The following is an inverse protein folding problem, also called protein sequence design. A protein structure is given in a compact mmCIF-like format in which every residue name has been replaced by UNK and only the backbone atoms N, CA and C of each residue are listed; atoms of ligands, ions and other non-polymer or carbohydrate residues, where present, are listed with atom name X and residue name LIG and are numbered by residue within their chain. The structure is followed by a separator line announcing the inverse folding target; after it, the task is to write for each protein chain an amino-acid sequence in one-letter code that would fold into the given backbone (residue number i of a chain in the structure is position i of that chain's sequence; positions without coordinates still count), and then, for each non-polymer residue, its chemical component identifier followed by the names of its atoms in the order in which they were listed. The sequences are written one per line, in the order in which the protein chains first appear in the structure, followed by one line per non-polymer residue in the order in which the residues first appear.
data_IF_474973436308
#
_entry.id   IF_474973436308
#
_cell.length_a   1.000
_cell.length_b   1.000
_cell.length_c   1.000
_cell.angle_alpha   90.00
_cell.angle_beta   90.00
_cell.angle_gamma   90.00
#
_symmetry.space_group_name_H-M   'P 1'
#
loop_
_entity.id
_entity.type
_entity.pdbx_description
1 polymer ?
#
# COMPACT_ATOMS: atom_id res chain seq x y z
N UNK A 1 -11.86 11.19 -36.66
CA UNK A 1 -12.47 10.18 -35.29
C UNK A 1 -12.44 8.77 -35.34
N UNK A 2 -11.96 8.08 -36.35
CA UNK A 2 -11.42 6.39 -36.50
C UNK A 2 -10.18 6.57 -36.04
N UNK A 3 -8.88 6.86 -36.07
CA UNK A 3 -8.01 6.97 -35.97
C UNK A 3 -7.71 7.16 -34.47
N UNK A 4 -8.44 6.55 -33.51
CA UNK A 4 -8.43 6.73 -32.05
C UNK A 4 -8.92 5.46 -31.45
N UNK A 5 -9.72 3.83 -33.01
CA UNK A 5 -9.93 3.22 -32.01
C UNK A 5 -8.74 2.01 -32.77
N UNK A 6 -7.91 2.45 -33.86
CA UNK A 6 -6.76 1.21 -34.32
C UNK A 6 -5.66 1.54 -33.12
N UNK A 7 -5.31 2.37 -31.92
CA UNK A 7 -4.22 2.55 -31.63
C UNK A 7 -5.29 1.58 -29.73
N UNK A 8 -6.08 1.09 -29.88
CA UNK A 8 -7.22 0.98 -28.89
C UNK A 8 -6.49 -0.74 -28.99
N UNK A 9 -6.81 -1.37 -29.82
CA UNK A 9 -6.84 -3.18 -29.98
C UNK A 9 -5.49 -3.87 -29.52
N UNK A 10 -4.54 -2.87 -30.13
CA UNK A 10 -2.78 -3.52 -29.85
C UNK A 10 -3.12 -3.22 -28.87
N UNK A 11 -2.65 -1.90 -28.07
CA UNK A 11 -2.04 -1.33 -26.84
C UNK A 11 -3.41 -1.86 -25.69
N UNK A 12 -4.19 -2.33 -25.80
CA UNK A 12 -4.89 -2.65 -24.92
C UNK A 12 -4.45 -4.21 -24.74
N UNK A 13 -4.33 -4.90 -25.64
CA UNK A 13 -4.30 -6.08 -26.03
C UNK A 13 -2.91 -6.33 -25.35
N UNK A 14 -1.58 -5.50 -25.65
CA UNK A 14 -0.17 -5.88 -24.86
C UNK A 14 -0.32 -4.94 -23.11
N UNK A 15 -1.24 -4.33 -22.99
CA UNK A 15 -1.74 -3.85 -21.56
C UNK A 15 -2.47 -5.23 -21.18
N UNK A 16 -2.99 -5.76 -21.47
CA UNK A 16 -3.80 -7.23 -21.30
C UNK A 16 -3.02 -7.80 -20.93
N UNK A 17 -1.52 -8.23 -21.76
CA UNK A 17 -0.57 -9.38 -22.13
C UNK A 17 0.36 -8.96 -20.52
N UNK A 18 0.72 -7.52 -20.33
CA UNK A 18 1.52 -7.19 -19.47
C UNK A 18 0.55 -7.27 -17.94
N UNK A 19 -0.60 -6.64 -17.92
CA UNK A 19 -1.18 -6.62 -16.39
C UNK A 19 -1.76 -8.44 -16.17
N UNK A 20 -2.13 -9.00 -17.07
CA UNK A 20 -2.36 -10.58 -16.84
C UNK A 20 -0.81 -11.14 -16.68
N UNK A 21 0.03 -11.09 -16.86
CA UNK A 21 1.34 -11.07 -16.96
C UNK A 21 1.81 -11.02 -15.64
N UNK A 22 1.66 -9.71 -15.36
CA UNK A 22 1.82 -9.42 -13.83
C UNK A 22 1.13 -9.71 -12.64
N UNK A 23 0.11 -9.85 -12.82
CA UNK A 23 -1.16 -10.66 -12.10
C UNK A 23 -1.25 -11.82 -12.02
N UNK A 24 -0.41 -12.55 -12.90
CA UNK A 24 -0.17 -14.18 -12.55
C UNK A 24 1.04 -13.95 -11.68
N UNK A 25 1.90 -13.14 -12.37
CA UNK A 25 3.38 -13.40 -11.36
C UNK A 25 3.02 -12.76 -10.04
N UNK A 26 1.98 -12.05 -9.07
CA UNK A 26 1.90 -11.21 -7.85
C UNK A 26 0.98 -12.60 -7.52
N UNK A 27 0.08 -13.30 -8.00
CA UNK A 27 -0.94 -14.34 -7.40
C UNK A 27 0.45 -15.16 -7.05
N UNK A 28 0.82 -15.81 -8.41
CA UNK A 28 2.01 -17.00 -8.32
C UNK A 28 3.25 -16.92 -7.22
N UNK A 29 3.70 -15.33 -7.07
CA UNK A 29 4.55 -15.50 -5.89
C UNK A 29 4.52 -15.58 -4.77
N UNK A 30 3.34 -15.91 -4.44
CA UNK A 30 3.31 -15.79 -3.07
C UNK A 30 2.08 -16.33 -1.82
N UNK A 31 1.61 -17.44 -2.76
CA UNK A 31 0.70 -19.25 -2.14
C UNK A 31 1.77 -19.43 -0.76
N UNK A 32 2.72 -19.36 -1.06
CA UNK A 32 3.27 -20.31 0.36
C UNK A 32 3.84 -18.99 1.40
N UNK A 33 3.45 -17.68 1.04
CA UNK A 33 3.93 -16.68 1.70
C UNK A 33 1.91 -16.51 2.52
N UNK A 34 1.40 -16.49 2.19
CA UNK A 34 -0.03 -16.30 2.34
C UNK A 34 -0.18 -17.87 3.31
N UNK A 35 -0.21 -19.05 3.15
CA UNK A 35 0.06 -19.90 4.00
C UNK A 35 0.61 -19.24 5.52
N UNK A 36 2.05 -18.75 5.82
CA UNK A 36 2.53 -19.25 6.45
C UNK A 36 1.86 -17.38 7.44
N UNK A 37 1.50 -16.36 6.46
CA UNK A 37 0.74 -15.42 7.61
C UNK A 37 -0.82 -15.41 8.17
N UNK A 38 -1.15 -16.57 7.16
CA UNK A 38 -2.83 -17.45 7.72
C UNK A 38 -2.71 -18.30 9.21
N UNK A 39 -2.02 -18.61 9.32
CA UNK A 39 -1.67 -19.59 11.11
C UNK A 39 -1.81 -18.71 12.60
N UNK A 40 -1.42 -17.36 12.43
CA UNK A 40 -1.20 -16.26 13.03
C UNK A 40 -2.76 -15.59 13.56
N UNK A 41 -2.81 -15.72 14.97
CA UNK A 41 -4.17 -14.98 15.48
C UNK A 41 -3.63 -13.57 14.74
N UNK A 42 -5.24 -13.17 14.51
CA UNK A 42 -6.08 -11.86 13.62
C UNK A 42 -5.18 -10.42 13.92
N UNK A 43 -4.06 -9.76 13.48
CA UNK A 43 -3.59 -8.58 13.90
C UNK A 43 -4.13 -7.31 12.81
N UNK A 44 -3.95 -6.42 12.88
CA UNK A 44 -4.40 -5.06 12.33
C UNK A 44 -3.43 -4.96 11.42
N UNK A 45 -1.91 -5.61 11.23
CA UNK A 45 -1.32 -5.85 10.07
C UNK A 45 -1.44 -7.00 9.07
N UNK A 46 -2.23 -8.02 9.63
CA UNK A 46 -2.87 -9.05 8.81
C UNK A 46 -4.24 -8.49 7.81
N UNK A 47 -4.56 -7.48 8.79
CA UNK A 47 -6.10 -7.16 7.62
C UNK A 47 -5.86 -6.32 6.51
N UNK A 48 -4.96 -4.97 7.12
CA UNK A 48 -4.05 -4.17 5.74
C UNK A 48 -3.44 -5.30 5.15
N UNK A 49 -2.61 -6.14 5.41
CA UNK A 49 -1.82 -7.04 3.96
C UNK A 49 -3.21 -7.65 3.76
N UNK A 50 -4.01 -8.08 3.78
CA UNK A 50 -4.94 -8.72 3.40
C UNK A 50 -5.79 -7.77 2.18
N UNK A 51 -6.22 -6.77 2.63
CA UNK A 51 -6.97 -5.43 2.35
C UNK A 51 -5.47 -5.11 1.46
N UNK A 52 -5.22 -4.54 1.37
CA UNK A 52 -4.05 -3.94 0.28
C UNK A 52 -3.72 -4.49 -1.19
N UNK A 53 -4.09 -6.41 -0.80
CA UNK A 53 -3.62 -7.30 -1.85
C UNK A 53 -4.55 -7.85 -2.77
N UNK A 54 -6.26 -8.09 -2.07
CA UNK A 54 -7.25 -8.37 -2.53
C UNK A 54 -8.40 -7.21 -3.07
N UNK A 55 -8.07 -6.28 -2.34
CA UNK A 55 -9.03 -5.27 -2.79
C UNK A 55 -8.48 -4.59 -4.21
N UNK A 56 -8.02 -4.10 -4.64
CA UNK A 56 -6.81 -4.22 -6.26
C UNK A 56 -7.23 -5.07 -7.02
N UNK A 57 -7.47 -6.42 -6.62
CA UNK A 57 -8.01 -7.59 -7.13
C UNK A 57 -9.30 -7.50 -7.67
N UNK A 58 -10.21 -7.31 -6.60
CA UNK A 58 -11.76 -7.29 -7.00
C UNK A 58 -11.97 -6.24 -7.71
N UNK A 59 -11.17 -4.72 -7.52
CA UNK A 59 -11.11 -3.59 -8.22
C UNK A 59 -11.18 -3.86 -9.49
N UNK A 60 -9.97 -4.80 -10.53
CA UNK A 60 -9.55 -4.79 -11.25
C UNK A 60 -10.73 -5.93 -12.38
N UNK A 61 -11.04 -6.98 -11.00
CA UNK A 61 -12.54 -7.67 -11.84
C UNK A 61 -13.30 -6.85 -12.38
N UNK A 62 -13.83 -6.24 -11.60
CA UNK A 62 -14.91 -4.69 -11.76
C UNK A 62 -14.77 -4.04 -13.00
N UNK A 63 -13.58 -3.40 -13.10
CA UNK A 63 -13.27 -3.06 -13.97
C UNK A 63 -13.23 -3.50 -15.48
N UNK A 64 -12.74 -5.00 -15.31
CA UNK A 64 -12.76 -6.11 -16.61
C UNK A 64 -13.85 -6.26 -16.84
N UNK A 65 -14.83 -5.95 -15.92
CA UNK A 65 -16.78 -6.65 -16.21
C UNK A 65 -17.34 -5.44 -16.58
N UNK A 66 -16.59 -4.63 -16.75
CA UNK A 66 -17.47 -3.04 -17.10
C UNK A 66 -17.16 -2.70 -18.21
N UNK A 67 -15.71 -2.88 -18.71
CA UNK A 67 -14.71 -2.08 -19.59
C UNK A 67 -14.42 -3.38 -20.57
N UNK A 68 -14.32 -4.23 -20.76
CA UNK A 68 -14.06 -5.03 -21.43
C UNK A 68 -15.10 -5.81 -22.28
N UNK A 69 -15.41 -6.12 -23.75
CA UNK A 69 -16.10 -6.83 -24.83
C UNK A 69 -16.22 -7.80 -24.35
N UNK A 70 -17.20 -8.13 -22.84
CA UNK A 70 -17.91 -9.36 -22.72
C UNK A 70 -19.22 -9.20 -23.72
N UNK A 71 -19.97 -10.04 -24.47
CA UNK A 71 -21.12 -10.05 -25.22
C UNK A 71 -22.15 -10.38 -24.09
N UNK A 72 -22.27 -10.25 -23.02
CA UNK A 72 -22.61 -10.23 -21.78
C UNK A 72 -23.69 -9.47 -21.54
N UNK A 73 -24.80 -9.36 -21.47
CA UNK A 73 -26.07 -7.83 -21.23
C UNK A 73 -25.60 -8.13 -19.66
N UNK A 74 -25.93 -6.97 -18.88
CA UNK A 74 -25.64 -6.72 -17.95
C UNK A 74 -26.92 -5.40 -17.76
N UNK A 75 -27.32 -5.63 -16.90
CA UNK A 75 -28.32 -4.77 -16.62
C UNK A 75 -28.23 -3.47 -16.25
N UNK A 76 -28.81 -2.24 -16.17
CA UNK A 76 -28.85 -0.99 -15.70
C UNK A 76 -28.03 -1.19 -14.41
N UNK A 77 -28.98 -1.42 -13.53
CA UNK A 77 -28.29 -1.60 -12.16
C UNK A 77 -26.94 -2.13 -11.48
N UNK A 78 -26.94 -3.36 -12.63
CA UNK A 78 -25.74 -4.05 -12.26
C UNK A 78 -24.71 -3.19 -12.94
N UNK A 79 -24.58 -2.55 -14.04
CA UNK A 79 -23.36 -1.40 -14.15
C UNK A 79 -23.05 -0.77 -13.31
N UNK A 80 -24.28 -0.09 -11.95
CA UNK A 80 -24.05 0.91 -11.56
C UNK A 80 -23.01 0.02 -10.36
N UNK A 81 -23.72 -0.63 -9.93
CA UNK A 81 -22.99 -1.59 -8.42
C UNK A 81 -21.69 -1.82 -8.70
N UNK A 82 -21.90 -2.24 -10.07
CA UNK A 82 -20.11 -2.50 -10.75
C UNK A 82 -19.03 -1.61 -10.45
N UNK A 83 -19.59 -0.80 -10.81
CA UNK A 83 -19.18 1.18 -10.83
C UNK A 83 -18.47 1.46 -9.68
N UNK A 84 -19.91 1.05 -8.44
CA UNK A 84 -19.59 1.66 -7.52
C UNK A 84 -18.46 0.58 -6.34
N UNK A 85 -18.57 -0.86 -6.81
CA UNK A 85 -17.64 -1.25 -6.10
C UNK A 85 -16.10 -1.53 -6.57
N UNK A 86 -15.82 -1.24 -7.83
CA UNK A 86 -14.77 -1.03 -8.27
C UNK A 86 -14.41 0.55 -7.55
N UNK A 87 -14.31 1.42 -7.37
CA UNK A 87 -14.62 2.83 -6.90
C UNK A 87 -14.12 2.62 -5.40
N UNK A 88 -15.20 1.80 -4.56
CA UNK A 88 -14.83 1.33 -2.91
C UNK A 88 -13.71 0.59 -3.08
N UNK A 89 -13.29 -0.30 -4.10
CA UNK A 89 -12.37 -0.98 -3.48
C UNK A 89 -10.93 -0.43 -3.64
N UNK A 90 -10.79 0.58 -4.79
CA UNK A 90 -9.69 1.11 -5.06
C UNK A 90 -9.26 2.38 -3.89
N UNK A 91 -10.80 2.87 -3.54
CA UNK A 91 -10.20 3.82 -2.09
C UNK A 91 -9.96 3.00 -1.01
N UNK A 92 -10.40 1.44 -0.58
CA UNK A 92 -9.97 0.67 0.07
C UNK A 92 -8.53 0.50 0.35
N UNK A 93 -8.14 -0.12 -1.45
CA UNK A 93 -6.84 -0.44 -1.62
C UNK A 93 -5.40 0.59 -1.22
N UNK A 94 -6.17 1.88 -1.63
CA UNK A 94 -4.82 3.42 -1.57
C UNK A 94 -5.09 3.32 0.21
N UNK A 95 -6.27 3.39 0.59
CA UNK A 95 -6.07 4.01 2.33
C UNK A 95 -5.43 2.53 2.85
N UNK A 96 -5.36 1.71 2.66
CA UNK A 96 -4.50 0.46 3.36
C UNK A 96 -3.51 0.60 3.09
N UNK A 97 -3.11 1.27 1.99
CA UNK A 97 -1.53 1.14 1.69
C UNK A 97 -1.08 2.54 2.10
N UNK A 98 -1.79 3.53 2.53
CA UNK A 98 -1.47 4.40 3.28
C UNK A 98 -1.35 4.65 5.00
N UNK A 99 -2.36 4.03 4.96
CA UNK A 99 -2.19 3.67 6.57
C UNK A 99 -0.95 2.47 6.79
N UNK A 100 -0.86 1.82 6.13
CA UNK A 100 0.73 1.31 5.98
C UNK A 100 1.88 1.94 6.41
N UNK A 101 2.01 2.90 5.46
CA UNK A 101 2.95 4.07 5.47
C UNK A 101 2.87 4.44 7.11
N UNK A 102 1.92 5.30 7.54
CA UNK A 102 1.28 5.84 8.55
C UNK A 102 1.61 4.92 10.10
N UNK A 103 1.93 3.61 9.75
CA UNK A 103 2.18 2.97 11.08
C UNK A 103 3.92 2.50 10.95
N UNK A 104 4.12 2.54 9.59
CA UNK A 104 5.62 2.56 9.69
C UNK A 104 6.40 3.77 9.66
N UNK A 105 5.65 5.10 9.79
CA UNK A 105 6.12 6.26 10.16
C UNK A 105 6.04 6.53 11.72
N UNK A 106 4.95 6.17 11.74
CA UNK A 106 4.63 5.73 13.80
C UNK A 106 5.65 5.22 14.58
N UNK A 107 5.85 3.98 13.84
CA UNK A 107 7.14 3.22 14.87
C UNK A 107 8.71 3.49 14.18
N UNK A 108 8.34 4.33 13.57
CA UNK A 108 9.75 5.36 13.24
C UNK A 108 9.91 6.81 13.88
N UNK A 109 8.56 6.77 14.46
CA UNK A 109 8.65 8.39 15.22
C UNK A 109 8.88 7.51 16.87
N UNK A 110 8.58 6.56 17.53
CA UNK A 110 8.58 6.25 18.97
C UNK A 110 8.43 6.97 19.55
N UNK A 111 7.19 7.81 19.02
CA UNK A 111 6.53 9.36 19.36
C UNK A 111 5.21 8.99 20.52
N UNK A 112 4.76 9.30 21.19
CA UNK A 112 3.88 9.54 22.53
C UNK A 112 2.46 9.10 21.10
N UNK A 113 1.97 8.04 22.25
CA UNK A 113 0.41 7.67 21.45
C UNK A 113 -0.39 8.69 20.94
N UNK A 114 -0.44 9.73 21.38
CA UNK A 114 -1.05 11.10 20.81
C UNK A 114 -1.00 10.91 19.69
N UNK A 115 0.05 10.99 19.02
CA UNK A 115 0.09 12.18 17.76
C UNK A 115 0.06 10.37 16.70
N UNK A 116 -0.11 9.14 16.84
CA UNK A 116 -0.88 8.37 16.37
C UNK A 116 -2.28 8.35 15.95
N UNK A 117 -3.07 9.08 16.63
CA UNK A 117 -4.09 9.47 16.58
C UNK A 117 -4.57 10.45 16.05
N UNK A 118 -3.47 11.53 15.97
CA UNK A 118 -3.71 12.61 15.01
C UNK A 118 -3.68 12.45 13.81
N UNK A 119 -2.39 12.00 13.56
CA UNK A 119 -2.37 11.29 11.57
C UNK A 119 -3.00 10.37 11.18
N UNK A 120 -3.70 8.93 12.17
CA UNK A 120 -5.12 8.53 11.87
C UNK A 120 -6.40 9.15 11.64
N UNK A 121 -6.55 9.90 12.70
CA UNK A 121 -7.92 10.95 12.43
C UNK A 121 -7.21 12.16 11.26
N UNK A 122 -6.53 12.83 10.98
CA UNK A 122 -6.42 13.39 9.91
C UNK A 122 -6.62 12.64 8.59
N UNK A 123 -5.87 11.33 8.45
CA UNK A 123 -5.91 10.89 7.48
C UNK A 123 -7.22 9.93 6.94
N UNK A 124 -8.05 9.74 7.93
CA UNK A 124 -9.44 9.33 8.11
C UNK A 124 -10.07 10.44 7.70
N UNK A 125 -10.38 11.47 7.90
CA UNK A 125 -10.86 13.09 7.68
C UNK A 125 -10.62 12.77 6.27
N UNK A 126 -9.45 13.19 5.43
CA UNK A 126 -9.84 13.19 4.11
C UNK A 126 -10.22 12.07 2.92
N UNK A 127 -9.77 10.54 3.81
CA UNK A 127 -10.73 9.68 3.50
C UNK A 127 -12.10 9.66 3.21
N UNK A 128 -12.52 10.43 4.31
CA UNK A 128 -14.43 10.71 4.07
C UNK A 128 -14.11 11.39 3.42
N UNK A 129 -13.68 12.64 3.32
CA UNK A 129 -13.98 13.62 1.90
C UNK A 129 -13.97 13.34 0.51
N UNK A 130 -12.81 12.19 0.36
CA UNK A 130 -12.63 11.61 -1.16
C UNK A 130 -13.60 10.61 -1.48
N UNK A 131 -14.15 10.07 -0.47
CA UNK A 131 -15.75 8.98 -0.35
C UNK A 131 -16.57 9.89 -0.57
N UNK A 132 -16.93 10.65 -0.24
CA UNK A 132 -18.06 11.83 -0.17
C UNK A 132 -17.84 12.28 -1.86
N UNK A 133 -17.00 12.83 -2.13
CA UNK A 133 -16.83 13.39 -3.57
C UNK A 133 -17.17 12.60 -4.99
N UNK A 134 -16.72 11.22 -4.54
CA UNK A 134 -16.23 10.28 -5.66
C UNK A 134 -18.24 9.55 -5.24
N UNK A 135 -19.17 9.59 -4.24
CA UNK A 135 -20.14 9.51 -3.81
C UNK A 135 -20.70 9.81 -4.68
N UNK A 136 -20.81 11.11 -4.70
CA UNK A 136 -21.21 12.62 -5.33
C UNK A 136 -21.51 12.61 -7.01
N UNK A 137 -19.84 12.00 -7.42
CA UNK A 137 -19.92 11.55 -8.97
C UNK A 137 -20.68 10.83 -9.27
N UNK A 138 -20.45 9.16 -8.66
CA UNK A 138 -21.48 8.66 -9.12
C UNK A 138 -22.59 8.56 -9.13
N UNK A 139 -23.47 9.37 -8.45
CA UNK A 139 -24.78 9.65 -8.48
C UNK A 139 -25.55 10.34 -9.07
N UNK A 140 -24.22 11.30 -9.75
CA UNK A 140 -24.57 11.84 -11.04
C UNK A 140 -24.32 11.52 -12.02
N UNK A 141 -23.69 10.55 -12.06
CA UNK A 141 -23.22 9.54 -13.51
C UNK A 141 -24.75 8.69 -13.86
N UNK A 142 -25.35 8.95 -14.83
CA UNK A 142 -26.74 8.07 -15.79
C UNK A 142 -25.34 6.92 -16.92
N UNK A 143 -26.00 5.60 -16.27
CA UNK A 143 -26.12 4.42 -17.52
C UNK A 143 -26.95 4.74 -18.13
N UNK A 144 -26.55 4.79 -19.45
CA UNK A 144 -27.81 4.74 -20.93
C UNK A 144 -27.99 3.68 -20.94
N UNK A 145 -28.98 3.24 -21.05
CA UNK A 145 -29.96 2.00 -21.59
C UNK A 145 -29.36 1.42 -23.15
N UNK A 146 -28.92 -0.11 -23.05
CA UNK A 146 -28.86 -0.29 -24.67
C UNK A 146 -29.22 0.12 -25.55
N UNK A 147 -30.70 0.26 -25.27
CA UNK A 147 -31.20 0.73 -26.53
C UNK A 147 -31.37 2.30 -27.25
N UNK A 148 -31.18 3.03 -26.23
CA UNK A 148 -30.80 4.36 -26.86
C UNK A 148 -29.07 4.64 -27.31
N UNK A 149 -28.02 3.51 -27.32
CA UNK A 149 -26.79 3.68 -27.86
C UNK A 149 -26.96 3.63 -29.71
N UNK A 150 -26.57 4.38 -30.23
CA UNK A 150 -26.32 4.16 -31.90
C UNK A 150 -25.83 2.91 -31.91
N UNK A 151 -26.34 2.27 -33.03
CA UNK A 151 -25.88 1.32 -33.46
C UNK A 151 -24.38 0.60 -33.92
N UNK A 152 -23.57 1.69 -34.43
CA UNK A 152 -21.83 1.42 -34.44
C UNK A 152 -21.73 0.94 -32.60
N UNK A 153 -21.99 1.26 -31.84
CA UNK A 153 -21.66 0.94 -30.46
C UNK A 153 -21.85 0.19 -30.19
N UNK A 154 -22.91 -0.61 -30.22
CA UNK A 154 -23.51 -2.11 -29.92
C UNK A 154 -23.20 -3.30 -30.68
N UNK A 155 -22.37 -2.74 -32.19
CA UNK A 155 -21.39 -3.83 -32.37
C UNK A 155 -20.02 -3.55 -31.74
N UNK A 156 -19.71 -3.31 -30.56
CA UNK A 156 -18.37 -2.83 -30.06
C UNK A 156 -18.58 -4.20 -28.53
N UNK A 157 -20.10 -4.62 -28.57
CA UNK A 157 -19.95 -5.85 -27.19
C UNK A 157 -19.90 -5.02 -25.72
N UNK A 158 -19.49 -3.84 -25.78
CA UNK A 158 -19.54 -3.55 -24.06
C UNK A 158 -20.58 -3.67 -23.52
N UNK A 159 -20.60 -4.06 -22.03
CA UNK A 159 -21.58 -3.98 -21.35
C UNK A 159 -22.29 -3.28 -21.23
N UNK A 160 -21.24 -2.08 -20.37
CA UNK A 160 -21.57 -1.19 -19.47
C UNK A 160 -21.46 0.28 -20.44
N UNK A 161 -22.30 1.74 -20.27
CA UNK A 161 -22.03 2.46 -20.88
C UNK A 161 -22.60 3.55 -19.92
N UNK A 162 -21.30 5.02 -19.59
CA UNK A 162 -21.60 5.91 -18.57
C UNK A 162 -21.61 7.26 -19.61
N UNK A 163 -22.86 7.98 -19.30
CA UNK A 163 -23.11 9.31 -19.72
C UNK A 163 -21.71 9.80 -19.26
N UNK A 164 -20.75 10.57 -19.40
CA UNK A 164 -19.69 11.57 -19.64
C UNK A 164 -20.10 13.06 -19.31
N UNK A 165 -21.53 13.39 -19.78
CA UNK A 165 -21.54 14.54 -20.67
C UNK A 165 -21.87 15.74 -20.22
N UNK A 166 -22.50 15.70 -18.20
CA UNK A 166 -22.72 16.65 -17.49
C UNK A 166 -22.17 16.75 -16.31
N UNK A 167 -21.09 16.35 -15.82
CA UNK A 167 -20.74 16.77 -14.44
C UNK A 167 -19.25 15.44 -14.30
N UNK A 168 -18.10 16.06 -13.86
CA UNK A 168 -18.00 17.11 -13.00
C UNK A 168 -15.94 16.90 -13.55
N UNK A 169 -15.07 17.47 -14.57
CA UNK A 169 -13.77 17.20 -14.34
C UNK A 169 -13.10 18.21 -13.05
N UNK A 170 -14.14 18.79 -12.73
CA UNK A 170 -14.16 19.50 -11.22
C UNK A 170 -13.45 18.72 -10.40
N UNK A 171 -14.91 17.76 -9.86
CA UNK A 171 -14.70 16.74 -8.90
C UNK A 171 -13.55 15.75 -9.04
N UNK A 172 -13.47 15.27 -10.46
CA UNK A 172 -11.93 14.76 -10.82
C UNK A 172 -11.00 15.25 -10.25
N UNK A 173 -10.44 16.61 -10.29
CA UNK A 173 -9.62 17.43 -10.11
C UNK A 173 -9.12 17.61 -8.67
N UNK A 174 -10.70 18.07 -8.13
CA UNK A 174 -10.88 17.90 -6.27
C UNK A 174 -10.20 16.62 -5.77
N UNK A 175 -10.70 15.88 -6.16
CA UNK A 175 -10.23 14.01 -5.42
C UNK A 175 -8.85 13.89 -5.77
N UNK A 176 -8.16 14.27 -6.88
CA UNK A 176 -7.20 13.87 -7.25
C UNK A 176 -6.05 15.03 -6.50
N UNK A 177 -6.17 16.22 -6.34
CA UNK A 177 -5.82 17.68 -5.20
C UNK A 177 -5.82 17.26 -3.89
N UNK A 178 -6.82 16.15 -3.31
CA UNK A 178 -7.16 16.08 -1.71
C UNK A 178 -6.46 14.98 -1.90
N UNK A 179 -6.46 14.08 -2.49
CA UNK A 179 -5.52 12.56 -2.66
C UNK A 179 -3.95 13.20 -2.53
N UNK A 180 -3.42 14.35 -3.39
CA UNK A 180 -2.18 14.26 -3.77
C UNK A 180 -1.94 15.12 -2.13
N UNK A 181 -2.84 15.96 -1.54
CA UNK A 181 -2.36 16.75 -0.20
C UNK A 181 -2.07 15.97 0.75
N UNK A 182 -3.16 14.50 0.81
CA UNK A 182 -2.88 13.85 1.91
C UNK A 182 -1.69 13.21 1.96
N UNK A 183 -1.19 12.84 0.65
CA UNK A 183 0.17 11.66 0.37
C UNK A 183 1.02 12.95 0.70
N UNK A 184 1.32 14.10 0.57
CA UNK A 184 1.91 14.89 0.23
C UNK A 184 2.34 15.37 1.96
N UNK A 185 1.68 15.51 2.49
CA UNK A 185 1.46 16.14 4.01
C UNK A 185 2.07 15.22 4.66
N UNK A 186 1.59 13.46 4.65
CA UNK A 186 2.03 12.18 5.10
C UNK A 186 3.68 12.41 4.94
N UNK A 187 3.95 12.23 3.79
CA UNK A 187 5.01 12.24 3.04
C UNK A 187 6.02 13.88 3.82
N UNK A 188 5.70 14.64 3.51
CA UNK A 188 6.35 15.83 4.67
C UNK A 188 6.85 15.83 6.16
N UNK A 189 5.56 15.12 7.07
CA UNK A 189 6.04 14.46 8.54
C UNK A 189 6.76 13.23 8.31
N UNK A 190 6.31 12.29 6.70
CA UNK A 190 7.78 11.27 6.65
C UNK A 190 9.35 12.03 6.48
N UNK A 191 9.43 12.76 6.47
CA UNK A 191 10.78 13.54 5.89
C UNK A 191 11.38 14.63 6.90
N UNK A 192 10.49 15.26 7.19
CA UNK A 192 10.14 15.84 8.79
C UNK A 192 11.05 15.47 9.65
N UNK A 193 10.40 13.74 9.96
CA UNK A 193 9.93 12.97 11.56
C UNK A 193 11.78 12.34 11.40
N UNK A 194 12.17 11.75 9.94
CA UNK A 194 13.62 11.17 9.93
C UNK A 194 14.61 11.79 9.29
N UNK A 195 14.32 13.45 9.33
CA UNK A 195 15.29 14.19 9.24
C UNK A 195 15.91 14.94 11.14
N UNK A 196 14.62 14.71 11.82
CA UNK A 196 15.01 14.99 13.12
C UNK A 196 15.20 13.80 14.03
N UNK A 197 14.90 12.64 13.52
CA UNK A 197 15.65 11.05 14.04
C UNK A 197 17.33 11.02 13.50
N UNK A 198 17.18 11.76 12.48
CA UNK A 198 18.85 11.31 11.61
C UNK A 198 19.96 11.96 12.51
N UNK A 199 19.30 13.18 13.09
CA UNK A 199 20.64 14.10 14.11
C UNK A 199 20.86 13.68 15.22
N UNK A 200 19.82 12.81 15.52
CA UNK A 200 20.30 11.50 17.01
C UNK A 200 20.67 10.60 17.18
N UNK A 201 20.45 9.45 16.07
CA UNK A 201 20.67 8.48 16.26
C UNK A 201 21.80 7.57 15.28
N UNK A 202 22.78 7.34 14.99
CA UNK A 202 23.29 6.24 14.09
C UNK A 202 23.00 4.79 14.72
N UNK A 203 22.11 4.37 14.63
CA UNK A 203 21.25 3.09 14.92
C UNK A 203 21.62 2.55 13.14
N UNK A 204 22.60 1.41 12.97
CA UNK A 204 22.05 0.52 11.78
C UNK A 204 21.36 0.04 10.81
N UNK A 205 19.78 -0.15 11.89
CA UNK A 205 18.47 -0.54 11.14
C UNK A 205 17.85 0.60 10.33
N UNK A 206 17.97 1.95 11.23
CA UNK A 206 17.79 2.81 10.06
C UNK A 206 18.36 3.13 8.85
N UNK A 207 19.18 2.41 8.61
CA UNK A 207 19.96 2.83 7.24
C UNK A 207 19.46 1.44 6.00
N UNK A 208 18.63 0.76 6.86
CA UNK A 208 17.81 -0.90 5.89
C UNK A 208 16.87 0.12 5.42
N UNK A 209 15.41 0.68 6.70
CA UNK A 209 14.34 1.31 6.38
C UNK A 209 14.43 2.53 5.29
N UNK A 210 15.70 3.48 5.71
CA UNK A 210 15.95 4.49 4.55
C UNK A 210 15.63 4.06 3.16
N UNK A 211 16.93 3.30 2.88
CA UNK A 211 17.21 2.81 1.62
C UNK A 211 15.77 2.37 0.87
N UNK A 212 14.63 1.49 1.62
CA UNK A 212 13.42 0.64 1.15
C UNK A 212 12.17 1.57 0.97
N UNK A 213 12.06 2.04 2.25
CA UNK A 213 11.06 2.97 2.56
C UNK A 213 11.12 4.17 1.94
N UNK A 214 12.52 4.85 1.50
CA UNK A 214 12.74 6.34 1.13
C UNK A 214 11.56 6.21 -0.75
N UNK A 215 12.59 5.21 -0.77
CA UNK A 215 12.28 5.35 -2.41
C UNK A 215 10.26 4.94 -2.65
N UNK A 216 9.71 4.55 -1.68
CA UNK A 216 8.89 4.00 -1.77
C UNK A 216 7.75 5.39 -1.36
N UNK A 217 8.36 6.13 -0.44
CA UNK A 217 7.49 7.61 -0.65
C UNK A 217 7.37 8.42 -1.74
N UNK A 218 9.04 8.39 -1.86
CA UNK A 218 9.29 9.03 -3.67
C UNK A 218 8.65 8.87 -4.54
N UNK A 219 8.27 7.40 -4.89
CA UNK A 219 7.58 7.02 -5.91
C UNK A 219 6.49 7.06 -5.76
N UNK A 220 5.30 7.29 -4.63
CA UNK A 220 3.58 7.57 -4.67
C UNK A 220 3.69 8.64 -4.91
N UNK A 221 4.49 9.58 -4.21
CA UNK A 221 4.53 10.84 -4.38
C UNK A 221 4.46 11.52 -5.76
N UNK A 222 5.54 10.81 -6.39
CA UNK A 222 5.40 11.36 -7.81
C UNK A 222 4.41 10.82 -9.09
N UNK A 223 4.30 9.55 -8.72
CA UNK A 223 2.60 9.03 -8.95
C UNK A 223 1.64 9.46 -8.88
N UNK A 224 1.39 9.83 -7.66
CA UNK A 224 -0.08 10.95 -7.30
C UNK A 224 0.03 12.18 -7.79
N UNK A 225 1.49 12.80 -7.86
CA UNK A 225 1.64 14.43 -8.36
C UNK A 225 1.27 14.28 -10.07
N UNK A 226 1.75 13.28 -10.69
CA UNK A 226 1.68 13.13 -11.95
C UNK A 226 0.16 12.81 -12.47
N UNK A 227 -0.54 12.01 -11.51
CA UNK A 227 -1.90 11.69 -11.97
C UNK A 227 -2.79 12.98 -11.04
N UNK A 228 -2.43 13.62 -10.44
CA UNK A 228 -3.47 15.07 -9.81
C UNK A 228 -2.66 16.16 -11.03
N UNK A 229 -1.47 16.10 -11.79
CA UNK A 229 -1.27 17.02 -12.66
C UNK A 229 -2.01 16.61 -14.21
N UNK A 230 -2.48 15.09 -14.27
CA UNK A 230 -3.05 14.79 -16.07
C UNK A 230 -4.98 15.54 -15.72
N UNK A 231 -5.15 14.96 -14.11
CA UNK A 231 -6.33 15.05 -13.92
C UNK A 231 -7.00 16.64 -14.02
N UNK A 232 -5.90 17.76 -13.75
CA UNK A 232 -5.99 18.75 -14.37
C UNK A 232 -6.69 19.37 -15.10
N UNK A 233 -8.24 20.44 -14.59
CA UNK A 233 -8.70 20.25 -16.22
C UNK A 233 -7.93 21.76 -16.95
N UNK A 234 -8.22 21.94 -18.14
CA UNK A 234 -7.63 23.10 -18.90
C UNK A 234 -6.20 23.42 -19.06
N UNK A 235 -5.32 22.02 -18.77
CA UNK A 235 -4.19 22.20 -18.89
C UNK A 235 -3.36 22.42 -20.28
N UNK A 236 -2.74 23.22 -20.64
CA UNK A 236 -2.41 23.67 -21.96
C UNK A 236 -1.24 22.50 -22.50
N UNK A 237 -1.39 21.30 -22.39
CA UNK A 237 -0.57 20.23 -23.35
C UNK A 237 -0.81 20.19 -24.02
N UNK A 238 -0.14 20.18 -25.19
CA UNK A 238 -0.38 20.18 -26.77
C UNK A 238 -0.20 18.93 -26.60
N UNK A 239 -1.48 17.63 -26.40
CA UNK A 239 -0.95 16.28 -26.33
C UNK A 239 -2.49 16.41 -27.27
N UNK A 240 -2.51 15.09 -28.54
CA UNK A 240 -3.44 14.85 -29.32
C UNK A 240 -4.70 13.94 -27.86
N UNK A 241 -5.81 14.51 -28.19
CA UNK A 241 -7.04 14.30 -27.00
C UNK A 241 -6.63 12.41 -27.02
N UNK A 242 -6.53 11.54 -27.99
CA UNK A 242 -6.35 10.45 -27.66
C UNK A 242 -5.22 9.70 -27.11
N UNK A 243 -3.97 10.93 -26.75
CA UNK A 243 -2.71 10.08 -26.73
C UNK A 243 -3.25 10.70 -24.84
N UNK A 244 -3.77 11.75 -25.06
CA UNK A 244 -4.20 12.12 -23.26
C UNK A 244 -4.72 11.00 -22.26
N UNK A 245 -5.88 10.11 -22.80
CA UNK A 245 -6.81 9.62 -22.18
C UNK A 245 -6.04 8.36 -22.09
N UNK A 246 -5.53 7.67 -23.41
CA UNK A 246 -4.24 6.71 -23.05
C UNK A 246 -3.02 6.94 -22.05
N UNK A 247 -2.61 7.97 -21.69
CA UNK A 247 -1.36 8.45 -20.61
C UNK A 247 -2.18 8.15 -19.26
N UNK A 248 -3.50 8.82 -19.06
CA UNK A 248 -3.83 8.97 -18.06
C UNK A 248 -4.64 7.55 -17.64
N UNK A 249 -5.06 6.88 -18.30
CA UNK A 249 -5.18 5.08 -17.94
C UNK A 249 -4.22 4.24 -17.61
N UNK A 250 -3.05 4.55 -18.80
CA UNK A 250 -1.64 4.18 -18.00
C UNK A 250 -0.94 4.31 -16.84
N UNK A 251 -1.55 5.59 -16.46
CA UNK A 251 -1.18 6.25 -14.86
C UNK A 251 -2.22 5.87 -14.29
N UNK A 252 -2.91 5.46 -14.17
CA UNK A 252 -3.95 5.27 -13.24
C UNK A 252 -3.93 3.93 -13.06
N UNK A 253 -3.59 2.80 -13.44
CA UNK A 253 -3.09 1.49 -13.46
C UNK A 253 -1.62 1.53 -13.23
N UNK A 254 -0.61 2.38 -13.31
CA UNK A 254 0.37 1.95 -12.41
C UNK A 254 0.41 2.99 -11.48
N UNK A 255 -0.90 3.51 -10.99
CA UNK A 255 -1.19 3.75 -9.65
C UNK A 255 -1.73 2.64 -8.67
N UNK A 256 -2.70 2.22 -9.04
CA UNK A 256 -3.13 1.22 -8.79
C UNK A 256 -2.62 -0.41 -8.34
N UNK A 257 -1.65 -0.25 -9.27
CA UNK A 257 -0.90 -1.77 -8.87
C UNK A 257 0.46 -1.07 -8.31
N UNK A 258 1.26 -0.81 -8.74
CA UNK A 258 2.36 0.27 -7.58
C UNK A 258 2.42 0.34 -5.87
N UNK A 259 1.57 1.19 -6.06
CA UNK A 259 1.58 1.62 -4.73
C UNK A 259 1.23 0.59 -3.45
N UNK A 260 0.10 -0.56 -4.12
CA UNK A 260 0.05 -1.80 -2.91
C UNK A 260 1.00 -2.84 -3.11
N UNK A 261 1.67 -3.36 -4.20
CA UNK A 261 3.01 -3.76 -4.34
C UNK A 261 4.41 -3.21 -3.42
N UNK A 262 4.00 -1.90 -3.67
CA UNK A 262 5.43 -1.45 -2.75
C UNK A 262 4.99 -1.42 -1.49
N UNK A 263 3.73 -1.17 -0.98
CA UNK A 263 3.55 -1.06 0.11
C UNK A 263 3.42 -2.75 1.04
N UNK A 264 2.95 -3.48 0.11
CA UNK A 264 2.88 -5.30 0.53
C UNK A 264 4.65 -5.78 0.75
N UNK A 265 5.56 -5.11 -0.01
CA UNK A 265 7.28 -5.25 -0.22
C UNK A 265 7.57 -4.49 1.49
N UNK A 266 6.96 -3.35 1.49
CA UNK A 266 7.32 -2.45 2.85
C UNK A 266 6.92 -3.45 4.32
N UNK A 267 5.75 -4.02 4.21
CA UNK A 267 5.22 -4.55 5.55
C UNK A 267 6.07 -6.52 5.40
N UNK A 268 6.22 -6.88 4.26
CA UNK A 268 7.12 -8.34 4.15
C UNK A 268 8.02 -7.67 4.94
N UNK A 269 9.27 -6.47 4.50
CA UNK A 269 10.52 -6.22 4.82
C UNK A 269 10.63 -5.60 6.74
N UNK A 270 9.41 -5.16 6.91
CA UNK A 270 9.12 -4.47 8.80
C UNK A 270 9.58 -5.41 9.27
N UNK A 271 8.35 -7.02 8.99
CA UNK A 271 8.44 -8.04 9.76
C UNK A 271 9.72 -8.72 9.80
N UNK A 272 10.06 -8.88 8.96
CA UNK A 272 11.55 -9.59 8.57
C UNK A 272 12.56 -8.71 9.62
N UNK A 273 12.44 -7.64 9.79
CA UNK A 273 13.28 -7.35 10.62
C UNK A 273 13.07 -7.56 12.31
N UNK A 274 11.60 -7.53 12.65
CA UNK A 274 10.91 -7.76 14.26
C UNK A 274 10.96 -9.23 14.12
N UNK A 275 11.29 -10.16 13.14
CA UNK A 275 11.55 -11.49 13.19
C UNK A 275 12.90 -11.48 13.71
N UNK A 276 13.73 -10.94 13.45
CA UNK A 276 15.10 -11.02 14.03
C UNK A 276 15.57 -10.27 15.28
N UNK A 277 14.75 -9.33 15.59
CA UNK A 277 14.64 -8.56 17.01
C UNK A 277 14.20 -9.69 18.20
N UNK A 278 13.22 -9.64 17.45
CA UNK A 278 12.51 -11.29 18.58
C UNK A 278 13.21 -12.22 18.84
N UNK A 279 14.21 -12.68 17.35
CA UNK A 279 14.77 -14.01 18.45
C UNK A 279 16.03 -13.25 18.74
N UNK A 280 16.41 -12.36 18.38
CA UNK A 280 17.84 -11.93 19.09
C UNK A 280 17.39 -11.38 20.90
N UNK A 281 16.65 -10.73 21.41
CA UNK A 281 15.72 -10.54 22.74
C UNK A 281 15.62 -12.19 22.92
N UNK A 282 14.93 -13.01 22.45
CA UNK A 282 14.71 -14.16 22.72
C UNK A 282 15.91 -15.07 23.29
N UNK A 283 16.77 -14.97 22.13
CA UNK A 283 18.32 -15.28 22.93
C UNK A 283 18.76 -15.03 23.11
N UNK A 284 19.09 -13.58 23.58
CA UNK A 284 19.50 -13.13 24.50
C UNK A 284 18.97 -13.38 26.03
N UNK A 285 17.68 -13.66 25.72
CA UNK A 285 16.75 -13.33 27.35
C UNK A 285 17.26 -15.23 27.65
N UNK A 286 17.51 -16.08 26.72
CA UNK A 286 17.74 -17.65 27.33
C UNK A 286 19.04 -18.05 27.32
N UNK A 287 20.06 -16.96 27.18
CA UNK A 287 21.31 -16.99 27.05
C UNK A 287 21.89 -16.30 28.10
N UNK A 288 20.92 -15.29 28.63
CA UNK A 288 21.92 -14.58 29.96
C UNK A 288 20.60 -15.38 31.63
N UNK A 289 20.26 -16.28 31.51
CA UNK A 289 20.24 -17.19 32.45
C UNK A 289 21.33 -17.30 32.93
N UNK A 290 21.84 -15.85 33.63
CA UNK A 290 23.24 -16.08 34.49
C UNK A 290 22.45 -16.81 35.94
N UNK A 291 23.25 -17.25 36.63
CA UNK A 291 22.17 -18.14 37.88
C UNK A 291 23.05 -16.84 38.96
N UNK A 292 21.82 -16.33 39.05
CA UNK A 292 21.75 -15.59 40.68
C UNK A 292 22.19 -16.39 41.24
N UNK A 293 22.81 -17.20 41.59
CA UNK A 293 23.57 -17.27 43.20
C UNK A 293 23.35 -16.41 44.27
N UNK A 294 21.94 -16.83 45.31
CA UNK A 294 22.72 -15.47 45.99
C UNK A 294 21.27 -15.32 46.70
N UNK A 295 20.02 -15.48 47.11
CA UNK A 295 19.47 -15.31 48.53
C UNK A 295 19.96 -15.83 49.44
N UNK A 296 21.36 -15.88 49.49
CA UNK A 296 21.92 -16.93 50.96
C UNK A 296 22.11 -15.82 52.23
N UNK A 297 21.42 -15.73 52.79
CA UNK A 297 21.14 -15.13 54.25
C UNK A 297 22.73 -14.89 55.06
N UNK A 298 22.71 -13.93 56.09
CA UNK A 298 24.39 -14.07 56.30
C UNK A 298 24.55 -15.05 57.26
N UNK A 299 25.28 -15.71 57.01
CA UNK A 299 26.30 -16.68 57.64
C UNK A 299 27.46 -17.54 56.69
N UNK A 300 28.75 -16.88 57.15
CA UNK A 300 29.98 -17.53 56.51
C UNK A 300 30.71 -17.60 55.40
N UNK A 301 31.77 -16.39 55.65
CA UNK A 301 32.94 -16.50 54.39
C UNK A 301 34.01 -17.81 54.17
N UNK A 302 33.55 -18.54 53.41
CA UNK A 302 34.85 -18.78 52.47
C UNK A 302 34.72 -18.28 51.57
N UNK A 303 35.86 -17.51 51.18
CA UNK A 303 36.85 -16.98 50.24
C UNK A 303 37.30 -17.97 48.96
N UNK A 304 36.57 -18.41 48.12
CA UNK A 304 37.30 -19.35 47.43
C UNK A 304 37.80 -18.06 45.53
N UNK A 305 39.55 -17.76 45.44
CA UNK A 305 40.23 -17.24 44.53
C UNK A 305 40.32 -17.99 44.02
N UNK A 306 39.35 -17.72 42.59
CA UNK A 306 40.09 -18.43 41.62
C UNK A 306 40.92 -17.71 40.71
N UNK A 307 42.37 -17.96 41.47
CA UNK A 307 43.40 -17.83 40.26
C UNK A 307 43.76 -18.55 39.32
N UNK A 308 43.76 -18.19 38.15
CA UNK A 308 43.63 -19.05 36.88
C UNK A 308 45.74 -18.30 36.82
N UNK A 309 46.41 -19.65 36.80
CA UNK A 309 48.16 -19.58 36.21
C UNK A 309 47.80 -19.45 34.74
N UNK A 310 49.15 -18.82 33.93
CA UNK A 310 49.23 -18.78 32.68
C UNK A 310 49.30 -19.78 32.04
N UNK A 311 49.14 -21.10 32.44
CA UNK A 311 49.74 -22.44 31.84
C UNK A 311 48.32 -23.09 31.57
N UNK A 312 46.92 -22.33 31.85
CA UNK A 312 45.39 -23.00 31.19
C UNK A 312 44.91 -24.62 32.05
N UNK A 313 45.76 -24.91 32.93
CA UNK A 313 44.48 -26.09 33.48
C UNK A 313 44.11 -25.19 35.01
N UNK A 314 42.88 -25.84 34.75
CA UNK A 314 42.42 -25.76 36.63
C UNK A 314 42.38 -26.82 37.14
N UNK A 315 42.74 -26.52 38.29
CA UNK A 315 42.44 -27.41 39.23
C UNK A 315 41.88 -26.92 40.80
N UNK A 316 40.60 -27.79 41.03
CA UNK A 316 40.04 -27.70 42.17
C UNK A 316 40.65 -28.40 43.57
N UNK A 317 41.59 -27.76 44.38
CA UNK A 317 41.64 -28.30 45.70
C UNK A 317 41.06 -28.25 46.58
N UNK A 318 40.24 -29.50 47.35
CA UNK A 318 39.36 -29.00 48.51
C UNK A 318 40.48 -29.67 49.95
N UNK A 319 40.47 -28.37 50.39
CA UNK A 319 41.17 -27.76 51.64
C UNK A 319 39.87 -29.21 52.70
N UNK A 320 39.96 -30.19 53.47
CA UNK A 320 39.78 -30.49 54.96
C UNK A 320 39.78 -29.57 56.16
#
# INVERSE_FOLDING_TARGET
MEIIFLVDSITIARYLEWATKTEAIVLAFNVAYVNRIWSHKPNVGKFLFLTTRYAPIVAIICNLLTNFRLYWRIGNKGCMALDVIHSVMDLIAASAAEATLLLCLYALLDVKRVWFYVLMIGSFAFTVTILILEATDISHQRVLPHQLLPKHWQGLGYPCYFDSSRQSPIIYGLVAYISFTRTALAALLGIATFLHRYRRSRSSMLKVIKREGGIYYLSTILLRLIDAIIRTPNMPIVIDPADAVTLAIAIYSLRVLAIPILANRLLLNMRKVNEINANTLISTMLFTMTPHTGFGSTTDRMAYEFGADASGHMWARSLS
#
